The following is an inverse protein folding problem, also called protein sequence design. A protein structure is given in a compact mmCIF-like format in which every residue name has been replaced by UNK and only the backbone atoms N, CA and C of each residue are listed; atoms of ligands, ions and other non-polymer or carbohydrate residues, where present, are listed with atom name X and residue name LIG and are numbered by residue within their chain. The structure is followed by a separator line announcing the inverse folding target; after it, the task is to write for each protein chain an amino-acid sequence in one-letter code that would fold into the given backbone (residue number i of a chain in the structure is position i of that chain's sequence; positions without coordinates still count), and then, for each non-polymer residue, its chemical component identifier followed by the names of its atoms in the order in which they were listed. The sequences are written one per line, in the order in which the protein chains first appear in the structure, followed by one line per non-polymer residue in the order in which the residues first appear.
data_IF_883689828952
#
_entry.id   IF_883689828952
#
_cell.length_a   1.000
_cell.length_b   1.000
_cell.length_c   1.000
_cell.angle_alpha   90.00
_cell.angle_beta   90.00
_cell.angle_gamma   90.00
#
_symmetry.space_group_name_H-M   'P 1'
#
loop_
_entity.id
_entity.type
_entity.pdbx_description
1 polymer ?
#
# COMPACT_ATOMS: atom_id res chain seq x y z
N UNK A 1 -39.07 -16.65 75.98
CA UNK A 1 -39.49 -17.30 74.38
C UNK A 1 -38.45 -18.76 74.86
N UNK A 2 -39.17 -20.30 74.63
CA UNK A 2 -38.71 -20.94 74.98
C UNK A 2 -37.42 -21.58 73.84
N UNK A 3 -36.14 -21.93 74.85
CA UNK A 3 -35.01 -22.49 73.87
C UNK A 3 -34.87 -22.77 72.73
N UNK A 4 -35.54 -24.13 71.93
CA UNK A 4 -35.68 -24.30 71.29
C UNK A 4 -36.08 -23.59 70.15
N UNK A 5 -37.73 -22.98 70.32
CA UNK A 5 -37.75 -22.02 69.22
C UNK A 5 -36.34 -20.92 68.96
N UNK A 6 -35.63 -20.37 69.15
CA UNK A 6 -34.58 -19.74 69.59
C UNK A 6 -33.42 -20.59 68.05
N UNK A 7 -33.48 -21.79 68.59
CA UNK A 7 -32.37 -22.84 67.95
C UNK A 7 -32.78 -22.99 66.77
N UNK A 8 -33.58 -23.50 66.59
CA UNK A 8 -34.87 -23.72 65.35
C UNK A 8 -34.73 -22.18 64.70
N UNK A 9 -34.54 -21.20 65.12
CA UNK A 9 -34.51 -19.55 64.16
C UNK A 9 -33.23 -19.42 63.71
N UNK A 10 -32.29 -20.57 64.64
CA UNK A 10 -30.75 -20.08 64.21
C UNK A 10 -30.43 -21.11 63.07
N UNK A 11 -30.96 -22.09 62.78
CA UNK A 11 -30.64 -23.22 61.93
C UNK A 11 -31.44 -22.57 60.76
N UNK A 12 -32.32 -21.83 60.77
CA UNK A 12 -33.09 -21.34 59.72
C UNK A 12 -32.18 -20.14 58.92
N UNK A 13 -31.66 -19.49 59.86
CA UNK A 13 -30.91 -18.20 59.47
C UNK A 13 -29.59 -19.08 58.78
N UNK A 14 -29.33 -20.02 58.91
CA UNK A 14 -27.96 -20.44 58.68
C UNK A 14 -28.46 -21.27 57.48
N UNK A 15 -29.50 -22.11 57.25
CA UNK A 15 -29.77 -22.21 55.48
C UNK A 15 -30.08 -21.36 54.59
N UNK A 16 -31.13 -20.29 55.26
CA UNK A 16 -31.18 -18.95 54.04
C UNK A 16 -29.51 -18.37 53.75
N UNK A 17 -28.57 -18.35 55.17
CA UNK A 17 -27.35 -17.73 54.63
C UNK A 17 -27.06 -19.09 53.57
N UNK A 18 -26.69 -19.78 53.34
CA UNK A 18 -26.23 -21.13 52.66
C UNK A 18 -27.02 -20.98 51.31
N UNK A 19 -28.23 -20.72 51.41
CA UNK A 19 -28.71 -20.69 49.84
C UNK A 19 -28.26 -19.51 49.29
N UNK A 20 -28.49 -17.95 49.88
CA UNK A 20 -27.97 -16.36 49.90
C UNK A 20 -26.50 -16.57 49.33
N UNK A 21 -25.57 -17.61 49.70
CA UNK A 21 -24.22 -17.73 49.23
C UNK A 21 -24.12 -18.48 47.63
N UNK A 22 -25.48 -19.87 47.35
CA UNK A 22 -25.21 -20.48 46.64
C UNK A 22 -25.71 -19.76 45.44
N UNK A 23 -26.55 -18.76 45.37
CA UNK A 23 -27.22 -17.98 44.61
C UNK A 23 -26.21 -17.08 44.42
N UNK A 24 -25.59 -16.54 45.01
CA UNK A 24 -24.30 -14.80 44.83
C UNK A 24 -23.47 -15.59 43.83
N UNK A 25 -23.08 -17.24 44.27
CA UNK A 25 -21.98 -17.66 43.45
C UNK A 25 -22.52 -17.82 41.80
N UNK A 26 -23.60 -18.74 42.14
CA UNK A 26 -24.54 -18.94 40.46
C UNK A 26 -24.32 -17.74 39.54
N UNK A 27 -25.08 -16.76 40.42
CA UNK A 27 -25.12 -15.16 39.80
C UNK A 27 -23.94 -14.85 38.99
N UNK A 28 -22.53 -15.02 39.81
CA UNK A 28 -21.67 -14.30 39.58
C UNK A 28 -21.16 -15.38 38.03
N UNK A 29 -21.55 -16.36 37.90
CA UNK A 29 -21.11 -17.53 36.53
C UNK A 29 -21.82 -17.18 35.77
N UNK A 30 -23.34 -16.65 35.79
CA UNK A 30 -23.94 -16.54 35.06
C UNK A 30 -23.54 -14.95 34.60
N UNK A 31 -23.48 -14.16 35.02
CA UNK A 31 -22.57 -12.91 34.83
C UNK A 31 -21.77 -12.69 33.65
N UNK A 32 -20.65 -13.83 33.99
CA UNK A 32 -19.50 -14.39 33.48
C UNK A 32 -19.99 -14.51 32.12
N UNK A 33 -20.78 -15.63 32.07
CA UNK A 33 -21.48 -16.28 31.02
C UNK A 33 -21.99 -15.18 29.99
N UNK A 34 -22.99 -14.37 30.20
CA UNK A 34 -23.77 -13.31 29.97
C UNK A 34 -22.35 -12.30 29.06
N UNK A 35 -21.25 -12.18 29.65
CA UNK A 35 -20.54 -11.37 29.30
C UNK A 35 -19.79 -12.07 28.25
N UNK A 36 -19.35 -13.34 28.40
CA UNK A 36 -18.69 -13.97 27.30
C UNK A 36 -19.58 -13.97 26.41
N UNK A 37 -20.79 -14.34 26.51
CA UNK A 37 -21.36 -14.79 24.63
C UNK A 37 -21.85 -13.31 24.36
N UNK A 38 -21.91 -11.58 25.09
CA UNK A 38 -22.07 -10.47 24.96
C UNK A 38 -20.84 -9.78 23.93
N UNK A 39 -19.92 -10.61 24.16
CA UNK A 39 -18.42 -10.31 23.19
C UNK A 39 -18.22 -11.33 22.24
N UNK A 40 -19.11 -12.37 22.08
CA UNK A 40 -19.09 -13.16 20.83
C UNK A 40 -19.45 -12.60 19.54
N UNK A 41 -19.59 -12.43 18.60
CA UNK A 41 -20.08 -11.94 17.47
C UNK A 41 -20.97 -13.01 17.37
N UNK A 42 -22.41 -12.14 17.02
CA UNK A 42 -23.68 -13.32 17.11
C UNK A 42 -23.75 -13.64 15.31
N UNK A 43 -24.12 -15.31 15.51
CA UNK A 43 -23.97 -15.55 14.46
C UNK A 43 -24.64 -14.94 12.93
N UNK A 44 -25.87 -14.16 13.05
CA UNK A 44 -25.52 -12.90 11.69
C UNK A 44 -24.63 -12.41 11.44
N UNK A 45 -24.03 -11.87 12.48
CA UNK A 45 -22.49 -10.37 12.09
C UNK A 45 -21.34 -11.63 11.43
N UNK A 46 -21.39 -12.71 11.87
CA UNK A 46 -20.15 -14.00 11.40
C UNK A 46 -20.49 -14.31 9.97
N UNK A 47 -22.43 -14.49 10.01
CA UNK A 47 -22.90 -14.21 8.54
C UNK A 47 -22.34 -13.36 7.08
N UNK A 48 -22.51 -12.38 7.99
CA UNK A 48 -22.55 -10.74 6.94
C UNK A 48 -21.01 -11.14 6.90
N UNK A 49 -20.61 -10.66 7.74
CA UNK A 49 -18.79 -10.85 7.58
C UNK A 49 -17.89 -11.87 6.63
N UNK A 50 -18.44 -13.31 7.18
CA UNK A 50 -18.45 -14.19 6.02
C UNK A 50 -18.77 -14.26 4.25
N UNK A 51 -19.71 -13.70 4.24
CA UNK A 51 -20.50 -12.95 2.86
C UNK A 51 -19.99 -11.63 2.43
N UNK A 52 -19.16 -10.90 2.95
CA UNK A 52 -18.20 -9.97 2.41
C UNK A 52 -16.98 -10.27 2.15
N UNK A 53 -16.18 -11.09 3.17
CA UNK A 53 -14.62 -11.82 2.89
C UNK A 53 -15.05 -12.48 1.69
N UNK A 54 -16.03 -13.33 1.11
CA UNK A 54 -16.31 -14.20 -0.01
C UNK A 54 -16.34 -13.23 -1.15
N UNK A 55 -17.23 -12.41 -0.93
CA UNK A 55 -17.56 -11.38 -2.41
C UNK A 55 -16.30 -10.48 -2.60
N UNK A 56 -15.14 -10.38 -1.37
CA UNK A 56 -14.04 -9.62 -1.75
C UNK A 56 -13.27 -10.40 -2.31
N UNK A 57 -13.05 -11.70 -1.80
CA UNK A 57 -12.48 -13.29 -2.65
C UNK A 57 -12.30 -13.38 -4.04
N UNK A 58 -13.51 -13.41 -4.28
CA UNK A 58 -13.81 -13.76 -5.53
C UNK A 58 -13.71 -12.47 -6.70
N UNK A 59 -13.63 -11.13 -5.80
CA UNK A 59 -13.70 -9.91 -6.90
C UNK A 59 -11.83 -10.46 -7.15
N UNK A 60 -11.24 -10.23 -5.87
CA UNK A 60 -9.75 -10.70 -6.19
C UNK A 60 -9.30 -11.47 -7.30
N UNK A 61 -9.91 -12.43 -6.84
CA UNK A 61 -9.42 -13.78 -8.02
C UNK A 61 -9.86 -13.58 -9.39
N UNK A 62 -11.03 -12.45 -9.45
CA UNK A 62 -10.94 -12.46 -11.00
C UNK A 62 -9.88 -11.68 -11.19
N UNK A 63 -9.76 -10.79 -10.83
CA UNK A 63 -8.01 -9.57 -10.97
C UNK A 63 -7.62 -10.61 -11.20
N UNK A 64 -6.87 -11.44 -10.86
CA UNK A 64 -5.50 -12.77 -10.52
C UNK A 64 -5.79 -13.28 -11.49
N UNK A 65 -6.76 -13.92 -11.96
CA UNK A 65 -7.05 -14.61 -13.00
C UNK A 65 -6.90 -13.49 -14.71
N UNK A 66 -7.02 -12.21 -14.51
CA UNK A 66 -6.75 -11.50 -15.65
C UNK A 66 -5.46 -11.24 -15.68
N UNK A 67 -4.66 -11.20 -14.31
CA UNK A 67 -3.30 -10.88 -14.30
C UNK A 67 -2.36 -12.18 -15.07
N UNK A 68 -2.91 -13.22 -14.80
CA UNK A 68 -2.31 -14.23 -14.66
C UNK A 68 -2.54 -14.98 -16.12
N UNK A 69 -3.37 -14.37 -16.64
CA UNK A 69 -4.10 -15.38 -18.32
C UNK A 69 -2.76 -14.72 -19.20
N UNK A 70 -1.77 -13.47 -18.53
CA UNK A 70 -0.62 -13.24 -19.45
C UNK A 70 -1.11 -12.21 -20.59
N UNK A 71 -2.39 -11.76 -20.36
CA UNK A 71 -2.41 -11.10 -21.00
C UNK A 71 -1.69 -9.74 -21.66
N UNK A 72 -1.65 -9.46 -22.74
CA UNK A 72 -0.44 -8.61 -22.93
C UNK A 72 -1.04 -7.50 -23.17
N UNK A 73 -0.84 -6.64 -22.30
CA UNK A 73 -1.33 -5.37 -22.42
C UNK A 73 -0.67 -4.30 -23.15
N UNK A 74 0.53 -5.30 -23.82
CA UNK A 74 1.17 -4.51 -24.58
C UNK A 74 1.80 -5.41 -25.43
N UNK A 75 0.84 -5.06 -26.87
CA UNK A 75 1.34 -5.38 -27.70
C UNK A 75 2.45 -5.44 -28.36
N UNK A 76 3.75 -6.80 -29.34
CA UNK A 76 4.75 -6.49 -29.51
C UNK A 76 4.61 -5.14 -30.50
N UNK A 77 3.54 -4.77 -30.99
CA UNK A 77 3.75 -3.90 -32.00
C UNK A 77 4.04 -2.67 -31.40
N UNK A 78 2.96 -2.54 -30.62
CA UNK A 78 3.48 -1.35 -29.24
C UNK A 78 4.49 -1.07 -28.87
N UNK A 79 4.79 -2.31 -28.56
CA UNK A 79 6.42 -2.09 -27.84
C UNK A 79 7.59 -2.21 -28.93
N UNK A 80 7.51 -2.31 -30.04
CA UNK A 80 8.36 -2.02 -31.23
C UNK A 80 8.69 -0.52 -31.62
N UNK A 81 6.84 0.23 -31.60
CA UNK A 81 6.52 1.50 -31.77
C UNK A 81 7.27 2.87 -30.77
N UNK A 82 7.06 1.67 -29.39
CA UNK A 82 7.62 2.65 -28.31
C UNK A 82 9.25 2.70 -28.34
N UNK A 83 9.90 1.58 -28.66
CA UNK A 83 11.38 1.54 -28.43
C UNK A 83 12.16 2.02 -30.03
N UNK A 84 11.11 2.31 -31.13
CA UNK A 84 12.00 2.88 -32.04
C UNK A 84 11.61 4.52 -31.82
N UNK A 85 10.69 4.65 -31.31
CA UNK A 85 10.63 6.21 -31.11
C UNK A 85 11.00 6.55 -29.95
N UNK A 86 11.67 5.92 -29.08
CA UNK A 86 13.06 5.97 -28.16
C UNK A 86 14.25 6.27 -29.06
N UNK A 87 14.51 5.17 -29.45
CA UNK A 87 15.93 5.27 -30.28
C UNK A 87 15.52 6.46 -31.23
N UNK A 88 14.84 6.80 -31.89
CA UNK A 88 14.59 8.37 -32.91
C UNK A 88 15.02 9.33 -31.63
N UNK A 89 14.01 9.97 -31.22
CA UNK A 89 14.13 10.94 -30.13
C UNK A 89 15.52 11.25 -29.24
N UNK A 90 16.04 10.40 -29.13
CA UNK A 90 17.32 9.84 -28.12
C UNK A 90 18.86 10.59 -29.40
N UNK A 91 18.61 9.74 -30.71
CA UNK A 91 19.77 10.33 -31.89
C UNK A 91 19.69 11.66 -32.16
N UNK A 92 18.60 12.18 -31.93
CA UNK A 92 18.06 13.45 -32.69
C UNK A 92 18.61 14.42 -31.34
N UNK A 93 18.12 13.96 -30.44
CA UNK A 93 18.74 15.07 -29.58
C UNK A 93 20.16 14.60 -28.96
N UNK A 94 20.66 13.91 -29.12
CA UNK A 94 22.29 13.53 -28.88
C UNK A 94 22.73 14.73 -30.31
N UNK A 95 22.36 14.41 -31.35
CA UNK A 95 22.75 15.28 -32.28
C UNK A 95 22.65 16.58 -32.31
N UNK A 96 21.28 17.35 -31.84
CA UNK A 96 20.98 18.36 -31.18
C UNK A 96 21.79 19.04 -30.18
N UNK A 97 22.10 18.25 -29.27
CA UNK A 97 23.09 18.76 -27.67
C UNK A 97 24.16 19.02 -28.50
N UNK A 98 24.58 17.92 -28.93
CA UNK A 98 26.67 17.96 -29.77
C UNK A 98 26.50 19.45 -30.29
N UNK A 99 25.68 19.39 -31.41
CA UNK A 99 25.57 21.23 -32.27
C UNK A 99 25.65 22.07 -31.36
N UNK A 100 24.66 22.18 -30.62
CA UNK A 100 24.93 23.26 -29.76
C UNK A 100 26.28 23.51 -28.50
N UNK A 101 26.51 21.94 -27.95
CA UNK A 101 27.78 21.92 -27.49
C UNK A 101 28.92 22.79 -28.06
N UNK A 102 28.94 22.51 -29.64
CA UNK A 102 30.22 22.99 -30.54
C UNK A 102 30.32 24.38 -30.82
N UNK A 103 28.85 24.92 -31.44
CA UNK A 103 28.44 26.48 -31.42
C UNK A 103 29.21 26.84 -29.53
N UNK A 104 28.17 26.80 -28.97
CA UNK A 104 28.94 27.22 -27.72
C UNK A 104 30.21 27.42 -27.43
N UNK A 105 30.78 26.13 -27.66
CA UNK A 105 32.10 26.23 -26.84
C UNK A 105 32.77 26.95 -27.93
N UNK A 106 32.74 27.41 -29.24
CA UNK A 106 33.45 27.97 -30.31
C UNK A 106 32.91 29.60 -29.41
N UNK A 107 31.55 30.01 -29.22
CA UNK A 107 31.33 30.48 -28.74
C UNK A 107 32.20 31.39 -27.64
N UNK A 108 32.08 30.55 -26.55
CA UNK A 108 32.54 31.01 -25.48
C UNK A 108 33.78 30.68 -24.85
N UNK A 109 34.56 30.39 -25.90
CA UNK A 109 36.12 30.10 -25.32
C UNK A 109 36.66 32.08 -25.51
N UNK A 110 36.18 32.84 -25.62
CA UNK A 110 36.80 34.26 -25.06
C UNK A 110 35.66 35.20 -24.68
N UNK A 111 34.93 34.01 -23.86
CA UNK A 111 33.61 35.51 -23.11
C UNK A 111 34.46 34.87 -21.49
N UNK A 112 34.37 36.41 -20.56
CA UNK A 112 34.55 36.82 -19.19
C UNK A 112 33.23 36.33 -18.42
N UNK A 113 33.25 34.92 -17.64
CA UNK A 113 31.98 35.35 -16.80
C UNK A 113 31.68 33.95 -16.38
N UNK A 114 30.52 33.56 -15.92
CA UNK A 114 30.05 32.15 -15.38
C UNK A 114 29.01 32.12 -16.43
N UNK A 115 29.63 30.91 -17.28
CA UNK A 115 28.52 30.05 -18.33
C UNK A 115 27.00 30.22 -17.71
N UNK A 116 26.63 29.77 -16.50
CA UNK A 116 25.40 29.48 -15.78
C UNK A 116 24.43 30.92 -15.54
N UNK A 117 25.27 31.95 -15.48
CA UNK A 117 24.31 32.90 -15.10
C UNK A 117 24.04 33.47 -16.43
N UNK A 118 24.66 33.25 -17.80
CA UNK A 118 24.33 33.53 -19.00
C UNK A 118 23.16 32.61 -19.41
N UNK A 119 23.38 31.65 -19.16
CA UNK A 119 21.91 30.18 -19.60
C UNK A 119 20.91 30.62 -18.74
N UNK A 120 20.83 31.19 -17.90
CA UNK A 120 19.58 31.84 -16.98
C UNK A 120 19.03 32.84 -17.82
N UNK A 121 19.79 34.00 -17.78
CA UNK A 121 19.73 35.30 -19.00
C UNK A 121 19.01 34.82 -20.09
N UNK A 122 19.23 34.33 -20.91
CA UNK A 122 19.13 33.88 -22.25
C UNK A 122 18.14 32.85 -22.11
N UNK A 123 17.67 32.12 -21.25
CA UNK A 123 16.24 31.13 -21.10
C UNK A 123 16.44 29.75 -21.52
N UNK A 124 18.15 29.33 -21.51
CA UNK A 124 18.47 28.19 -21.71
C UNK A 124 18.86 27.15 -20.49
N UNK A 125 17.66 25.98 -20.50
CA UNK A 125 17.42 24.94 -20.01
C UNK A 125 18.45 23.81 -19.66
N UNK A 126 20.00 23.41 -19.00
CA UNK A 126 20.53 22.22 -19.19
C UNK A 126 19.78 21.06 -18.90
N UNK A 127 20.11 20.20 -19.23
CA UNK A 127 19.84 18.59 -19.05
C UNK A 127 19.03 18.33 -17.72
N UNK A 128 19.92 19.00 -16.68
CA UNK A 128 19.91 18.99 -15.07
C UNK A 128 18.57 19.57 -14.68
N UNK A 129 18.59 20.57 -15.07
CA UNK A 129 17.58 22.10 -14.43
C UNK A 129 16.51 21.27 -15.01
N UNK A 130 15.78 20.73 -16.08
CA UNK A 130 14.84 19.66 -17.06
C UNK A 130 14.51 18.52 -16.38
N UNK A 131 15.51 18.01 -15.28
CA UNK A 131 15.38 16.56 -14.64
C UNK A 131 15.51 15.46 -15.68
N UNK A 132 16.24 15.32 -16.76
CA UNK A 132 16.65 14.90 -17.29
C UNK A 132 18.24 13.62 -17.55
N UNK A 133 17.74 12.50 -17.16
CA UNK A 133 18.86 11.85 -17.07
C UNK A 133 19.22 11.16 -18.25
N UNK A 134 19.77 11.36 -19.11
CA UNK A 134 20.25 11.07 -20.32
C UNK A 134 21.59 9.30 -20.14
N UNK A 135 22.09 9.53 -19.40
CA UNK A 135 22.89 8.06 -18.68
C UNK A 135 21.51 7.26 -18.78
N UNK A 136 20.26 7.13 -17.88
CA UNK A 136 19.13 6.28 -17.61
C UNK A 136 18.72 6.44 -19.01
N UNK A 137 18.12 7.48 -19.69
CA UNK A 137 17.56 7.17 -20.91
C UNK A 137 18.11 6.10 -22.09
N UNK A 138 19.80 6.07 -22.35
CA UNK A 138 20.45 4.96 -22.56
C UNK A 138 20.44 3.72 -21.94
N UNK A 139 20.00 3.04 -20.80
CA UNK A 139 20.06 2.04 -20.33
C UNK A 139 18.50 1.23 -21.07
N UNK A 140 17.50 2.14 -21.23
CA UNK A 140 16.22 1.59 -21.15
C UNK A 140 16.42 1.50 -22.38
N UNK A 141 17.40 1.82 -23.92
CA UNK A 141 17.37 1.32 -24.97
C UNK A 141 17.56 -0.03 -25.20
N UNK A 142 16.92 -0.79 -26.49
CA UNK A 142 16.72 -2.01 -26.81
C UNK A 142 18.49 -2.55 -27.37
N UNK A 143 18.94 -3.60 -26.81
CA UNK A 143 20.13 -3.94 -27.34
C UNK A 143 21.56 -3.63 -26.00
N UNK A 144 20.72 -2.17 -25.44
CA UNK A 144 22.20 -2.10 -24.34
C UNK A 144 22.01 -3.38 -22.95
N UNK A 145 22.27 -4.41 -23.63
CA UNK A 145 22.52 -5.43 -22.42
C UNK A 145 23.26 -5.98 -21.55
N UNK A 146 24.21 -4.72 -21.43
CA UNK A 146 25.35 -4.90 -20.57
C UNK A 146 24.53 -3.71 -19.43
N UNK A 147 24.07 -2.88 -19.63
CA UNK A 147 23.78 -1.52 -18.50
C UNK A 147 22.30 -1.69 -17.44
N UNK A 148 21.34 -3.08 -17.79
CA UNK A 148 20.80 -3.17 -17.49
C UNK A 148 20.75 -4.41 -15.93
N UNK A 149 22.08 -4.25 -15.31
CA UNK A 149 22.35 -4.55 -13.84
C UNK A 149 22.76 -3.83 -13.16
#
# INVERSE_FOLDING_TARGET
MPLKDYEASKQKVRELQEQCQKEAVECKQLETELSQLRNVLSEAEITRQTEEIKRKLAADEKKLAMLESNAVLITAEERAAAEKALAKTLEAWRKRRGMFRNIWGAISEDMDGKQADLFDEIGVETDEAAGADMAEAERLMPGNKRMRR
#
